data_IF_952291322748
#
_entry.id   IF_952291322748
#
_cell.length_a   1.000
_cell.length_b   1.000
_cell.length_c   1.000
_cell.angle_alpha   90.00
_cell.angle_beta   90.00
_cell.angle_gamma   90.00
#
_symmetry.space_group_name_H-M   'P 1'
#
loop_
_entity.id
_entity.type
_entity.pdbx_description
1 polymer ?
#
# COMPACT_ATOMS: atom_id res chain seq x y z
N UNK A 1 27.30 31.16 28.30
CA UNK A 1 27.60 31.46 27.22
C UNK A 1 25.84 30.70 26.68
N UNK A 2 24.72 31.83 26.21
CA UNK A 2 23.49 30.56 25.51
C UNK A 2 24.22 30.81 23.97
N UNK A 3 24.31 30.11 22.67
CA UNK A 3 24.11 30.52 21.46
C UNK A 3 22.37 30.40 21.30
N UNK A 4 21.88 31.63 20.89
CA UNK A 4 20.88 31.37 20.14
C UNK A 4 21.07 31.37 18.92
N UNK A 5 20.56 30.34 18.73
CA UNK A 5 20.65 30.06 17.20
C UNK A 5 19.57 30.77 16.62
N UNK A 6 19.73 31.73 15.54
CA UNK A 6 18.54 32.43 15.15
C UNK A 6 18.01 31.81 13.93
N UNK A 7 16.76 31.32 13.86
CA UNK A 7 16.14 30.90 12.76
C UNK A 7 16.04 32.12 12.09
N UNK A 8 17.35 32.30 10.29
CA UNK A 8 17.02 33.27 9.87
C UNK A 8 15.25 32.57 9.05
N UNK A 9 14.36 33.46 9.18
CA UNK A 9 13.38 33.09 8.33
C UNK A 9 13.76 33.74 6.93
N UNK A 10 13.67 32.47 5.83
CA UNK A 10 13.85 32.64 4.44
C UNK A 10 12.30 33.59 4.19
N UNK A 11 13.37 34.90 3.22
CA UNK A 11 12.30 35.58 3.04
C UNK A 11 11.33 35.11 1.41
N UNK A 12 10.51 35.02 1.42
CA UNK A 12 9.54 34.44 0.50
C UNK A 12 9.64 35.14 -0.83
N UNK A 13 10.13 34.20 -1.42
CA UNK A 13 10.78 34.67 -3.00
C UNK A 13 9.12 35.03 -4.00
N UNK A 14 8.36 34.46 -3.21
CA UNK A 14 7.10 34.43 -3.71
C UNK A 14 5.92 35.49 -2.83
N UNK A 15 4.93 36.21 -3.64
CA UNK A 15 4.44 37.13 -2.67
C UNK A 15 3.18 36.23 -2.26
N UNK A 16 3.02 36.06 -1.00
CA UNK A 16 1.92 35.26 0.40
C UNK A 16 1.06 35.53 -0.74
N UNK A 17 0.31 36.40 -1.26
CA UNK A 17 -1.03 36.30 -1.88
C UNK A 17 -1.31 35.31 -3.29
N UNK A 18 -0.11 34.77 -4.06
CA UNK A 18 0.34 34.28 -4.82
C UNK A 18 0.38 32.90 -4.97
N UNK A 19 1.06 32.50 -3.49
CA UNK A 19 0.70 31.14 -2.18
C UNK A 19 -0.55 30.88 -2.32
N UNK A 20 -1.03 31.88 -0.96
CA UNK A 20 -2.75 31.63 -1.12
C UNK A 20 -3.80 31.39 -1.92
N UNK A 21 -3.12 32.02 -3.30
CA UNK A 21 -4.54 31.75 -4.58
C UNK A 21 -4.58 30.47 -4.82
N UNK A 22 -2.70 30.44 -5.33
CA UNK A 22 -2.60 28.93 -5.30
C UNK A 22 -3.44 27.86 -4.95
N UNK A 23 -3.01 27.28 -3.56
CA UNK A 23 -4.05 26.35 -2.61
C UNK A 23 -5.04 26.69 -2.79
N UNK A 24 -5.87 27.90 -3.00
CA UNK A 24 -7.49 28.10 -3.01
C UNK A 24 -7.58 28.00 -3.73
N UNK A 25 -6.98 28.21 -5.46
CA UNK A 25 -8.01 27.75 -6.96
C UNK A 25 -7.48 26.19 -7.02
N UNK A 26 -6.68 25.44 -6.32
CA UNK A 26 -6.76 24.29 -6.29
C UNK A 26 -7.41 23.45 -5.32
N UNK A 27 -7.80 24.18 -4.27
CA UNK A 27 -8.55 23.05 -3.11
C UNK A 27 -9.97 23.48 -3.87
N UNK A 28 -10.31 24.71 -4.83
CA UNK A 28 -11.94 24.58 -5.09
C UNK A 28 -11.77 23.54 -6.51
N UNK A 29 -10.95 22.96 -7.22
CA UNK A 29 -11.12 22.12 -8.20
C UNK A 29 -11.93 20.83 -8.01
N UNK A 30 -11.80 20.09 -7.05
CA UNK A 30 -12.42 18.86 -6.29
C UNK A 30 -11.91 17.73 -7.03
N UNK A 31 -10.66 17.75 -7.31
CA UNK A 31 -10.01 16.80 -8.09
C UNK A 31 -9.04 15.98 -7.08
N UNK A 32 -8.84 14.95 -7.51
CA UNK A 32 -8.17 13.73 -6.63
C UNK A 32 -7.36 14.44 -6.57
N UNK A 33 -6.20 13.47 -5.68
CA UNK A 33 -4.90 13.92 -5.47
C UNK A 33 -4.07 13.97 -6.64
N UNK A 34 -4.52 12.66 -7.14
CA UNK A 34 -3.51 12.36 -8.56
C UNK A 34 -3.76 13.08 -9.33
N UNK A 35 -4.90 14.18 -9.47
CA UNK A 35 -5.85 14.59 -10.79
C UNK A 35 -4.84 15.33 -10.47
N UNK A 36 -4.19 15.57 -9.68
CA UNK A 36 -3.32 17.18 -9.34
C UNK A 36 -1.97 17.49 -10.40
N UNK A 37 -1.63 16.45 -10.86
CA UNK A 37 -0.29 15.91 -12.13
C UNK A 37 -1.41 15.93 -13.62
N UNK A 38 -1.89 17.36 -13.46
CA UNK A 38 -2.95 17.61 -14.88
C UNK A 38 -2.32 18.97 -15.46
N UNK A 39 -3.31 19.07 -16.52
CA UNK A 39 -3.27 20.41 -17.46
C UNK A 39 -3.79 21.51 -16.89
N UNK A 40 -4.73 21.33 -15.48
CA UNK A 40 -5.08 22.81 -14.42
C UNK A 40 -3.71 22.89 -13.47
N UNK A 41 -2.64 22.39 -13.17
CA UNK A 41 -1.88 22.25 -12.17
C UNK A 41 -0.81 23.17 -13.48
N UNK A 42 -0.64 23.01 -14.41
CA UNK A 42 0.31 23.51 -15.53
C UNK A 42 -0.15 25.27 -15.53
N UNK A 43 -1.49 25.02 -15.49
CA UNK A 43 -2.33 26.45 -15.66
C UNK A 43 -1.72 27.30 -14.47
N UNK A 44 -2.38 26.85 -13.54
CA UNK A 44 -2.30 27.52 -11.99
C UNK A 44 -0.92 28.05 -11.51
N UNK A 45 0.33 27.08 -12.63
CA UNK A 45 1.89 27.66 -12.05
C UNK A 45 2.26 28.47 -12.95
N UNK A 46 1.85 28.76 -13.82
CA UNK A 46 1.67 30.03 -15.12
C UNK A 46 1.19 30.99 -14.51
N UNK A 47 -0.08 30.87 -14.01
CA UNK A 47 -0.96 31.97 -13.99
C UNK A 47 -0.60 32.49 -12.44
N UNK A 48 0.10 31.70 -11.81
CA UNK A 48 0.33 32.72 -9.90
C UNK A 48 2.05 32.72 -9.77
N UNK A 49 2.22 31.64 -10.62
CA UNK A 49 4.06 31.93 -10.65
C UNK A 49 4.85 32.34 -12.19
N UNK A 50 4.52 32.42 -13.00
CA UNK A 50 4.57 32.84 -14.53
C UNK A 50 5.28 31.66 -15.21
N UNK A 51 5.42 30.56 -14.66
CA UNK A 51 5.81 29.16 -15.40
C UNK A 51 5.01 28.96 -16.81
N UNK A 52 5.12 29.59 -17.60
CA UNK A 52 5.10 29.40 -19.18
C UNK A 52 5.17 28.09 -19.30
N UNK A 53 6.45 27.55 -19.48
CA UNK A 53 6.95 26.52 -20.67
C UNK A 53 6.97 25.69 -19.78
N UNK A 54 5.97 24.53 -18.91
CA UNK A 54 5.91 23.38 -17.67
C UNK A 54 5.58 22.05 -18.86
N UNK A 55 6.07 21.11 -18.45
CA UNK A 55 5.28 19.53 -18.84
C UNK A 55 5.52 18.90 -17.77
N UNK A 56 4.38 17.84 -17.48
CA UNK A 56 4.52 17.10 -16.56
C UNK A 56 4.46 15.69 -17.53
N UNK A 57 5.78 14.38 -16.78
CA UNK A 57 5.96 13.33 -17.02
C UNK A 57 5.39 12.63 -16.27
N UNK A 58 4.89 11.02 -16.57
CA UNK A 58 4.62 10.21 -15.79
C UNK A 58 5.44 8.70 -16.43
N UNK A 59 5.41 8.32 -15.09
CA UNK A 59 6.50 6.91 -15.62
C UNK A 59 5.98 5.94 -14.43
N UNK A 60 5.71 4.73 -14.13
CA UNK A 60 5.83 3.65 -14.03
C UNK A 60 6.40 3.37 -12.83
N UNK A 61 6.44 2.22 -11.58
CA UNK A 61 7.20 2.18 -10.69
C UNK A 61 8.48 1.50 -11.71
N UNK A 62 8.77 0.89 -12.67
CA UNK A 62 9.86 0.23 -13.03
C UNK A 62 10.47 1.35 -13.90
N UNK A 63 9.85 2.66 -14.43
CA UNK A 63 10.77 3.88 -14.76
C UNK A 63 10.23 3.93 -16.36
N UNK A 64 9.54 3.00 -16.78
CA UNK A 64 9.19 3.00 -18.02
C UNK A 64 8.11 4.81 -18.24
N UNK A 65 8.05 5.18 -19.72
CA UNK A 65 7.10 6.06 -19.92
C UNK A 65 6.01 5.94 -20.31
N UNK A 66 4.51 6.39 -19.57
CA UNK A 66 3.76 6.15 -19.76
C UNK A 66 2.27 7.37 -20.41
N UNK A 67 3.03 8.75 -19.82
CA UNK A 67 2.52 9.64 -20.66
C UNK A 67 3.03 10.89 -20.41
N UNK A 68 3.19 12.07 -20.93
CA UNK A 68 3.30 13.59 -20.87
C UNK A 68 2.07 14.33 -21.01
N UNK A 69 1.85 15.13 -20.08
CA UNK A 69 1.02 16.74 -20.29
C UNK A 69 1.55 17.91 -20.35
N UNK A 70 1.09 18.41 -20.89
CA UNK A 70 1.01 19.56 -21.64
C UNK A 70 0.16 20.66 -21.90
N UNK A 71 0.32 21.98 -22.48
CA UNK A 71 -0.99 22.22 -21.77
C UNK A 71 -1.66 22.45 -23.27
N UNK A 72 -1.54 21.65 -24.51
CA UNK A 72 -2.45 20.63 -25.34
C UNK A 72 -3.57 19.71 -24.90
N UNK A 73 -2.90 19.43 -24.05
CA UNK A 73 -3.64 18.23 -23.43
C UNK A 73 -2.67 16.49 -23.49
N UNK A 74 -3.21 15.94 -22.74
CA UNK A 74 -2.46 14.56 -22.41
C UNK A 74 -1.75 13.78 -23.82
N UNK A 75 -0.85 13.01 -23.88
CA UNK A 75 -0.49 12.11 -24.97
C UNK A 75 0.11 11.16 -24.29
N UNK A 76 -0.36 9.79 -24.55
CA UNK A 76 -0.22 8.43 -23.92
C UNK A 76 0.95 7.83 -24.91
N UNK A 77 2.06 7.16 -24.38
CA UNK A 77 3.12 6.34 -24.55
C UNK A 77 2.54 5.58 -25.89
N UNK A 78 2.80 5.54 -26.98
CA UNK A 78 2.50 4.61 -28.26
C UNK A 78 3.65 4.49 -29.08
N UNK A 79 3.91 3.46 -29.41
CA UNK A 79 5.02 2.97 -30.55
C UNK A 79 5.25 4.40 -31.61
N UNK A 80 6.85 4.78 -31.31
CA UNK A 80 6.87 5.89 -32.25
C UNK A 80 6.81 7.35 -31.61
N UNK A 81 6.35 7.53 -29.89
CA UNK A 81 6.06 8.48 -29.16
C UNK A 81 7.59 9.22 -29.17
N UNK A 82 7.27 10.39 -29.60
CA UNK A 82 8.89 10.99 -29.56
C UNK A 82 9.56 11.35 -28.16
N UNK A 83 8.88 11.40 -27.03
CA UNK A 83 9.94 11.36 -26.26
C UNK A 83 10.42 9.86 -25.52
N UNK A 84 9.43 8.86 -26.57
CA UNK A 84 10.39 7.01 -26.07
C UNK A 84 11.81 7.26 -26.82
N UNK A 85 12.13 7.90 -27.80
CA UNK A 85 13.12 7.85 -28.63
C UNK A 85 14.08 8.35 -28.16
N UNK A 86 13.59 9.83 -27.28
CA UNK A 86 14.81 10.13 -26.81
C UNK A 86 14.97 9.89 -25.35
N UNK A 87 14.27 9.20 -24.40
CA UNK A 87 14.88 8.63 -23.34
C UNK A 87 15.77 8.42 -22.70
N UNK A 88 16.58 7.49 -23.62
CA UNK A 88 17.86 6.83 -23.56
C UNK A 88 19.08 8.10 -23.17
N UNK A 89 18.23 9.29 -23.94
CA UNK A 89 19.66 10.32 -23.92
C UNK A 89 19.56 11.29 -22.90
N UNK A 90 18.65 11.43 -21.91
CA UNK A 90 17.74 11.88 -21.01
C UNK A 90 18.65 11.56 -19.59
N UNK A 91 19.81 12.04 -19.30
CA UNK A 91 20.82 11.35 -18.66
C UNK A 91 19.87 12.18 -16.85
N UNK A 92 19.27 12.93 -16.71
CA UNK A 92 19.35 13.12 -15.82
C UNK A 92 17.70 12.92 -15.37
N UNK A 93 16.89 12.16 -15.94
CA UNK A 93 16.14 11.58 -15.65
C UNK A 93 16.46 9.88 -15.00
N UNK A 94 17.42 9.62 -15.89
CA UNK A 94 18.37 8.50 -15.56
C UNK A 94 18.42 8.53 -14.27
N UNK A 95 19.19 9.49 -13.37
CA UNK A 95 19.86 9.63 -12.54
C UNK A 95 18.49 9.51 -11.23
N UNK A 96 17.63 10.73 -11.57
CA UNK A 96 16.27 10.44 -10.67
C UNK A 96 15.58 8.91 -10.64
N UNK A 97 15.36 9.09 -11.34
CA UNK A 97 14.98 7.33 -11.45
C UNK A 97 15.57 6.24 -10.17
N UNK A 98 17.20 6.55 -10.70
CA UNK A 98 18.09 5.75 -9.80
C UNK A 98 18.15 5.89 -8.64
N UNK A 99 18.16 7.02 -7.83
CA UNK A 99 17.42 8.16 -7.00
C UNK A 99 16.27 7.63 -6.49
N UNK A 100 15.65 7.63 -7.30
CA UNK A 100 14.16 7.20 -6.30
C UNK A 100 13.95 5.93 -6.19
N UNK A 101 14.27 4.80 -6.83
CA UNK A 101 14.53 3.59 -6.66
C UNK A 101 15.22 2.75 -5.10
N UNK A 102 16.51 3.59 -5.00
CA UNK A 102 17.31 3.56 -3.87
C UNK A 102 16.49 3.87 -2.48
N UNK A 103 15.67 4.92 -3.02
CA UNK A 103 14.94 5.89 -1.67
C UNK A 103 13.37 4.88 -1.83
N UNK A 104 13.16 3.68 -2.31
CA UNK A 104 11.90 3.40 -2.34
C UNK A 104 10.61 4.09 -2.26
N UNK A 105 10.76 4.10 -4.04
CA UNK A 105 9.86 4.91 -4.52
C UNK A 105 8.73 5.59 -4.03
N UNK A 106 7.89 5.33 -3.37
CA UNK A 106 6.93 4.66 -3.02
C UNK A 106 6.25 5.66 -1.90
N UNK A 107 6.95 6.49 -2.18
CA UNK A 107 7.08 8.10 -0.30
C UNK A 107 6.82 9.02 -1.52
N UNK A 108 5.36 10.13 -0.90
CA UNK A 108 5.77 11.37 -1.34
C UNK A 108 6.72 11.83 -0.05
N UNK A 109 7.76 12.35 -0.69
CA UNK A 109 8.72 12.97 0.19
C UNK A 109 8.45 14.71 0.05
N UNK A 110 8.06 15.32 1.23
CA UNK A 110 8.38 16.94 1.26
C UNK A 110 9.92 17.17 1.27
N UNK A 111 10.83 16.70 1.15
CA UNK A 111 11.87 17.15 0.56
C UNK A 111 11.93 17.50 -0.54
N UNK A 112 12.04 18.43 -1.19
CA UNK A 112 12.43 18.85 -2.34
C UNK A 112 13.90 18.74 -2.97
N UNK A 113 13.27 17.42 -4.40
CA UNK A 113 13.41 16.99 -5.24
C UNK A 113 14.01 17.69 -6.49
N UNK A 114 14.85 18.05 -6.67
CA UNK A 114 15.20 19.29 -7.99
C UNK A 114 16.35 18.97 -8.47
N UNK A 115 15.93 18.78 -9.70
CA UNK A 115 17.71 18.47 -10.81
C UNK A 115 17.62 19.25 -12.35
N UNK A 116 18.59 20.07 -12.39
CA UNK A 116 19.05 20.98 -13.25
C UNK A 116 19.70 19.48 -14.60
N UNK A 117 19.06 19.93 -15.48
CA UNK A 117 19.79 18.53 -16.12
C UNK A 117 21.04 19.29 -16.80
N UNK A 118 21.76 20.15 -16.91
CA UNK A 118 23.06 20.27 -17.47
C UNK A 118 24.29 20.03 -16.55
N UNK A 119 23.78 19.83 -14.87
CA UNK A 119 24.61 19.12 -14.26
C UNK A 119 25.25 18.01 -14.60
N UNK A 120 24.01 16.69 -15.04
CA UNK A 120 24.58 15.20 -15.24
C UNK A 120 25.36 15.36 -16.76
N UNK A 121 26.00 15.95 -17.20
CA UNK A 121 27.25 16.19 -18.26
C UNK A 121 28.24 17.38 -17.64
N UNK A 122 29.25 16.32 -18.41
CA UNK A 122 30.29 17.61 -18.63
C UNK A 122 30.74 18.75 -18.79
N UNK A 123 31.32 19.34 -17.88
CA UNK A 123 31.51 20.79 -18.92
C UNK A 123 31.46 21.27 -20.30
N UNK A 124 30.03 21.99 -20.85
CA UNK A 124 29.99 22.66 -22.02
C UNK A 124 29.47 21.37 -23.18
N UNK A 125 29.31 20.20 -22.65
CA UNK A 125 28.14 18.92 -23.43
C UNK A 125 27.15 19.11 -23.76
N UNK A 126 26.74 20.00 -22.36
CA UNK A 126 24.81 19.67 -22.13
C UNK A 126 24.76 20.72 -23.89
N UNK A 127 24.90 21.36 -24.19
CA UNK A 127 24.70 22.55 -24.89
C UNK A 127 24.29 21.95 -26.33
N UNK A 128 25.38 20.79 -26.56
CA UNK A 128 25.83 19.72 -27.97
C UNK A 128 24.86 18.68 -27.81
N UNK A 129 24.61 18.76 -26.95
CA UNK A 129 23.58 17.27 -26.73
C UNK A 129 23.04 16.81 -27.55
N UNK A 130 22.55 15.45 -27.74
CA UNK A 130 21.31 15.07 -28.52
C UNK A 130 20.06 15.30 -27.90
N UNK A 131 20.27 15.69 -26.35
CA UNK A 131 18.80 15.99 -25.70
C UNK A 131 18.05 17.08 -25.89
N UNK A 132 19.17 18.51 -25.47
CA UNK A 132 19.12 19.61 -25.57
C UNK A 132 18.95 20.09 -27.09
N UNK A 133 19.33 19.33 -27.97
CA UNK A 133 18.74 19.40 -29.57
C UNK A 133 17.58 18.75 -29.87
N UNK A 134 17.25 18.12 -29.39
CA UNK A 134 15.62 17.59 -29.31
C UNK A 134 14.88 18.56 -28.84
N UNK A 135 15.30 19.20 -27.28
CA UNK A 135 13.99 20.23 -26.84
C UNK A 135 13.94 21.27 -27.30
N UNK A 136 15.08 21.79 -28.18
CA UNK A 136 14.51 22.76 -28.74
C UNK A 136 13.93 22.73 -30.14
N UNK A 137 13.92 21.84 -30.64
CA UNK A 137 13.01 20.97 -32.22
C UNK A 137 11.58 21.05 -31.60
N UNK A 138 11.54 20.31 -30.54
CA UNK A 138 10.26 19.97 -29.45
C UNK A 138 9.35 20.94 -28.89
N UNK A 139 10.13 21.47 -28.25
CA UNK A 139 9.35 22.59 -27.05
C UNK A 139 9.73 23.70 -26.93
N UNK A 140 10.72 24.24 -28.29
CA UNK A 140 11.60 25.68 -28.17
C UNK A 140 12.06 26.21 -26.53
N UNK A 141 12.83 25.05 -26.01
CA UNK A 141 13.63 25.00 -24.60
C UNK A 141 14.92 24.52 -24.78
N UNK A 142 15.67 25.02 -24.00
CA UNK A 142 17.18 24.07 -24.24
C UNK A 142 17.83 23.59 -22.78
N UNK A 143 17.26 24.63 -21.64
CA UNK A 143 17.76 24.18 -20.60
C UNK A 143 16.20 23.83 -20.02
N UNK A 144 16.94 22.85 -19.19
CA UNK A 144 15.60 21.89 -17.71
C UNK A 144 16.01 22.32 -16.93
N UNK A 145 14.77 22.49 -15.87
CA UNK A 145 14.73 22.07 -14.45
C UNK A 145 13.59 21.37 -14.17
N UNK A 146 14.08 20.35 -13.40
CA UNK A 146 12.59 19.21 -12.94
C UNK A 146 12.70 18.68 -11.48
N UNK A 147 11.37 18.68 -11.51
CA UNK A 147 10.98 18.23 -9.89
C UNK A 147 10.18 17.21 -9.97
N UNK A 148 10.76 16.02 -8.66
CA UNK A 148 10.52 15.20 -9.15
C UNK A 148 9.19 14.60 -8.27
N UNK A 149 8.56 13.67 -8.51
CA UNK A 149 7.16 13.35 -7.22
C UNK A 149 7.13 12.13 -7.05
N UNK A 150 7.39 10.40 -5.98
CA UNK A 150 7.03 9.38 -5.87
C UNK A 150 5.47 8.91 -5.57
N UNK A 151 4.85 8.37 -6.23
CA UNK A 151 3.50 8.61 -6.13
C UNK A 151 2.89 6.97 -6.50
N UNK A 152 3.24 5.81 -6.10
CA UNK A 152 2.94 4.74 -6.77
C UNK A 152 3.13 4.52 -8.39
N UNK A 153 4.11 6.08 -9.07
CA UNK A 153 4.59 6.00 -10.35
C UNK A 153 5.41 7.33 -9.94
N UNK A 154 6.07 7.92 -10.83
CA UNK A 154 6.99 8.39 -11.28
C UNK A 154 6.71 9.54 -11.80
N UNK A 155 6.70 10.90 -11.05
CA UNK A 155 6.07 12.00 -11.38
C UNK A 155 7.30 13.15 -11.91
N UNK A 156 7.52 13.38 -12.96
CA UNK A 156 8.31 14.69 -13.05
C UNK A 156 7.56 15.88 -13.67
N UNK A 157 8.01 16.90 -13.28
CA UNK A 157 7.07 18.27 -13.55
C UNK A 157 9.02 18.88 -14.28
N UNK A 158 8.76 19.00 -15.87
CA UNK A 158 9.91 19.86 -16.27
C UNK A 158 9.43 20.91 -17.04
N UNK A 159 10.44 22.14 -16.34
CA UNK A 159 10.28 23.58 -16.95
C UNK A 159 11.41 23.92 -17.84
N UNK A 160 11.50 24.89 -18.82
CA UNK A 160 11.89 24.83 -20.02
C UNK A 160 12.48 26.70 -20.26
N UNK A 161 13.36 26.56 -20.20
CA UNK A 161 14.14 27.86 -20.69
C UNK A 161 15.04 28.09 -22.29
N UNK A 162 15.11 28.78 -22.80
CA UNK A 162 15.44 28.87 -24.19
C UNK A 162 16.97 28.90 -23.75
N UNK A 163 18.07 28.85 -24.94
CA UNK A 163 19.55 29.09 -25.19
C UNK A 163 19.52 30.55 -24.50
N UNK A 164 18.69 31.40 -25.39
CA UNK A 164 19.08 33.02 -24.62
C UNK A 164 18.60 33.47 -23.70
N UNK A 165 17.39 32.87 -22.68
CA UNK A 165 17.30 32.67 -21.33
C UNK A 165 18.40 32.42 -20.52
N UNK A 166 19.27 31.51 -20.94
CA UNK A 166 20.70 31.06 -20.16
C UNK A 166 19.82 29.54 -19.21
N UNK A 167 20.84 29.05 -18.54
CA UNK A 167 20.44 28.13 -17.38
C UNK A 167 19.98 28.30 -16.14
N UNK A 168 19.59 27.39 -15.39
CA UNK A 168 18.90 27.84 -14.05
C UNK A 168 20.11 27.91 -13.04
N UNK A 169 20.40 29.42 -12.64
CA UNK A 169 21.12 29.72 -11.54
C UNK A 169 20.28 28.96 -10.38
N UNK A 170 21.73 28.79 -8.99
CA UNK A 170 21.14 28.69 -7.89
C UNK A 170 20.10 28.96 -6.92
N UNK A 171 19.80 30.11 -7.79
CA UNK A 171 18.54 31.14 -6.78
C UNK A 171 17.84 30.69 -7.26
N UNK A 172 17.82 30.67 -8.32
CA UNK A 172 16.19 30.23 -8.88
C UNK A 172 16.05 28.57 -8.66
N UNK A 173 16.73 27.74 -8.53
CA UNK A 173 16.72 26.98 -7.87
C UNK A 173 16.30 26.60 -6.65
N UNK A 174 16.87 27.41 -5.30
CA UNK A 174 16.36 27.70 -3.98
C UNK A 174 14.40 28.15 -4.30
N UNK A 175 14.38 29.07 -5.35
CA UNK A 175 12.94 29.63 -5.62
C UNK A 175 12.22 28.49 -6.06
N UNK A 176 12.51 27.28 -6.83
CA UNK A 176 11.80 25.88 -7.09
C UNK A 176 11.82 25.37 -6.09
N UNK A 177 12.57 25.14 -4.40
CA UNK A 177 12.00 24.60 -3.30
C UNK A 177 11.23 24.67 -2.70
N UNK A 178 10.48 26.34 -3.13
CA UNK A 178 8.84 26.67 -2.32
C UNK A 178 7.73 25.78 -3.13
N UNK A 179 7.72 26.00 -4.43
CA UNK A 179 7.05 25.95 -5.23
C UNK A 179 6.85 24.39 -5.18
N UNK A 180 7.89 23.16 -5.12
CA UNK A 180 8.14 21.89 -4.73
C UNK A 180 7.13 22.19 -3.68
N UNK A 181 7.19 22.31 -2.85
CA UNK A 181 7.30 22.48 -1.30
C UNK A 181 5.15 23.05 -1.24
N UNK A 182 5.33 23.83 -2.10
CA UNK A 182 3.68 24.27 -2.32
C UNK A 182 2.86 23.25 -3.21
N UNK A 183 3.17 22.51 -4.19
CA UNK A 183 2.75 21.40 -4.93
C UNK A 183 2.93 19.92 -3.87
N UNK A 184 3.55 20.06 -2.85
CA UNK A 184 3.70 19.25 -2.31
C UNK A 184 2.67 19.11 -1.14
N UNK A 185 2.01 20.03 0.13
CA UNK A 185 1.22 20.51 0.92
C UNK A 185 0.07 19.97 0.24
N UNK A 186 0.19 20.89 -1.03
CA UNK A 186 -1.88 20.26 -1.83
C UNK A 186 -2.10 19.12 -1.69
N UNK A 187 -0.96 18.43 -2.61
CA UNK A 187 -1.31 16.99 -2.76
C UNK A 187 -1.57 16.13 -1.28
N UNK A 188 -0.81 16.44 -0.24
CA UNK A 188 -0.82 16.28 0.74
C UNK A 188 -1.86 16.42 1.11
N UNK A 189 -3.03 17.64 1.22
CA UNK A 189 -4.37 18.12 1.47
C UNK A 189 -5.14 17.40 1.09
N UNK A 190 -5.01 16.95 -0.42
CA UNK A 190 -5.94 16.43 -1.16
C UNK A 190 -6.26 14.82 -0.77
N UNK A 191 -4.78 14.19 -0.78
CA UNK A 191 -4.38 12.86 -0.48
C UNK A 191 -5.57 12.52 0.86
N UNK A 192 -5.45 13.85 1.96
CA UNK A 192 -5.64 13.38 3.17
C UNK A 192 -7.47 13.34 3.23
N UNK A 193 -7.71 14.17 2.25
CA UNK A 193 -9.33 14.47 2.18
C UNK A 193 -9.65 12.86 1.40
N UNK A 194 -9.33 12.24 0.47
CA UNK A 194 -9.32 11.48 -0.15
C UNK A 194 -9.63 9.76 0.72
N UNK A 195 -8.26 10.14 1.32
CA UNK A 195 -7.96 8.65 2.26
C UNK A 195 -9.11 8.94 3.23
N UNK A 196 -9.76 10.12 3.93
CA UNK A 196 -10.68 10.08 4.70
C UNK A 196 -11.94 9.45 3.95
N UNK A 197 -12.38 10.13 3.04
CA UNK A 197 -13.66 9.52 2.10
C UNK A 197 -13.58 7.74 1.77
N UNK A 198 -12.55 7.13 1.75
CA UNK A 198 -12.29 5.89 1.06
C UNK A 198 -12.27 5.32 2.18
N UNK A 199 -11.97 5.69 3.61
CA UNK A 199 -11.89 5.02 5.15
C UNK A 199 -13.20 5.05 5.54
N UNK A 200 -14.15 5.52 5.14
CA UNK A 200 -15.94 6.24 5.40
C UNK A 200 -16.50 5.10 4.65
N UNK A 201 -15.88 5.30 3.23
CA UNK A 201 -16.92 3.94 2.72
C UNK A 201 -16.62 2.65 3.25
N UNK A 202 -15.11 2.25 3.59
CA UNK A 202 -14.99 0.94 3.49
C UNK A 202 -15.81 0.63 4.81
N UNK A 203 -15.78 1.81 5.87
CA UNK A 203 -16.15 1.13 7.21
C UNK A 203 -17.83 1.21 7.49
N UNK A 204 -18.31 1.67 6.13
CA UNK A 204 -19.64 1.65 6.51
C UNK A 204 -20.75 0.35 5.45
N UNK A 205 -18.87 -0.41 4.81
CA UNK A 205 -19.25 -1.62 4.10
C UNK A 205 -19.14 -2.68 5.26
N UNK A 206 -18.18 -2.55 6.36
CA UNK A 206 -17.97 -3.26 7.35
C UNK A 206 -18.96 -3.24 7.97
N UNK A 207 -19.35 -2.49 8.81
CA UNK A 207 -20.99 -2.48 9.74
C UNK A 207 -21.49 -2.80 8.93
N UNK A 208 -22.03 -3.11 7.48
CA UNK A 208 -23.02 -4.12 6.76
C UNK A 208 -22.68 -5.17 6.52
N UNK A 209 -21.39 -6.04 6.75
CA UNK A 209 -21.41 -7.03 6.84
C UNK A 209 -21.50 -7.58 7.81
N UNK A 210 -21.29 -6.89 9.29
CA UNK A 210 -21.51 -7.39 10.21
C UNK A 210 -20.27 -7.57 10.75
N UNK A 211 -19.53 -7.53 10.24
CA UNK A 211 -17.29 -7.98 11.37
C UNK A 211 -17.42 -6.61 12.22
N UNK A 212 -16.70 -7.85 13.05
CA UNK A 212 -16.78 -6.94 14.22
C UNK A 212 -15.58 -6.85 14.95
N UNK A 213 -13.99 -6.48 14.38
CA UNK A 213 -12.78 -6.66 14.23
C UNK A 213 -12.26 -6.46 12.23
N UNK A 214 -11.19 -4.85 12.54
CA UNK A 214 -10.99 -4.94 11.30
C UNK A 214 -9.46 -3.83 10.70
N UNK A 215 -9.45 -3.80 10.47
CA UNK A 215 -8.17 -3.26 9.92
C UNK A 215 -7.88 -2.44 8.34
N UNK A 216 -7.47 -1.30 8.31
CA UNK A 216 -7.55 -0.81 6.99
C UNK A 216 -6.53 -0.23 6.49
N UNK A 217 -5.68 -0.82 5.61
CA UNK A 217 -4.23 -0.29 5.20
C UNK A 217 -4.20 0.23 4.00
N UNK A 218 -3.31 0.94 3.13
CA UNK A 218 -2.43 0.93 2.19
C UNK A 218 -1.92 0.02 1.80
N UNK A 219 -1.60 0.10 0.20
CA UNK A 219 -0.97 -0.84 -0.90
C UNK A 219 0.48 -0.67 -0.22
N UNK A 220 1.22 0.47 0.74
CA UNK A 220 2.48 0.46 1.30
C UNK A 220 2.31 -0.32 3.02
N UNK A 221 1.33 -0.58 3.34
CA UNK A 221 0.86 -1.40 4.79
C UNK A 221 0.74 -0.21 5.73
N UNK A 222 0.46 0.67 5.07
CA UNK A 222 0.21 2.25 6.35
C UNK A 222 -1.33 1.75 6.92
N UNK A 223 -1.17 1.78 7.50
CA UNK A 223 -2.34 1.66 8.41
C UNK A 223 -3.35 2.92 8.70
N UNK A 224 -4.65 2.86 7.80
CA UNK A 224 -5.29 3.82 7.74
C UNK A 224 -6.94 3.95 8.43
N UNK A 225 -6.91 2.82 8.91
CA UNK A 225 -7.78 2.64 10.13
C UNK A 225 -8.17 1.16 10.95
N UNK A 226 -8.72 1.41 12.39
CA UNK A 226 -8.58 -0.03 12.61
C UNK A 226 -9.61 0.28 14.18
N UNK A 227 -10.00 -0.89 14.67
CA UNK A 227 -10.77 -0.29 16.38
C UNK A 227 -10.24 -1.58 17.16
N UNK A 228 -10.96 -1.04 18.48
CA UNK A 228 -10.22 -1.43 19.69
C UNK A 228 -10.52 -3.27 19.56
N UNK A 229 -11.29 -3.60 18.93
CA UNK A 229 -11.49 -5.39 18.70
C UNK A 229 -10.39 -5.78 18.20
N UNK A 230 -9.86 -5.30 16.86
CA UNK A 230 -8.67 -5.40 16.10
C UNK A 230 -7.41 -5.61 16.73
N UNK A 231 -6.96 -4.84 17.54
CA UNK A 231 -6.42 -4.54 17.99
C UNK A 231 -6.26 -5.94 19.40
N UNK A 232 -6.96 -6.02 20.06
CA UNK A 232 -7.17 -7.11 21.06
C UNK A 232 -6.85 -8.04 20.61
N UNK A 233 -7.45 -8.95 19.58
CA UNK A 233 -7.34 -9.89 19.17
C UNK A 233 -5.52 -9.77 18.27
N UNK A 234 -5.17 -9.10 17.95
CA UNK A 234 -3.50 -8.83 17.43
C UNK A 234 -2.82 -9.03 18.76
N UNK A 235 -2.97 -8.14 19.41
CA UNK A 235 -1.84 -8.18 20.57
C UNK A 235 -1.95 -9.87 21.00
N UNK A 236 -3.12 -10.58 20.91
CA UNK A 236 -3.18 -11.87 21.48
C UNK A 236 -1.76 -12.70 20.72
N UNK A 237 -1.77 -12.13 19.63
CA UNK A 237 -0.62 -12.97 18.29
C UNK A 237 0.84 -12.04 18.40
N UNK A 238 0.60 -10.87 18.34
CA UNK A 238 2.20 -10.32 17.90
C UNK A 238 2.57 -9.62 19.33
N UNK A 239 2.17 -9.78 20.10
CA UNK A 239 2.72 -9.26 21.45
C UNK A 239 1.99 -7.51 21.44
N UNK A 240 2.17 -6.93 22.49
CA UNK A 240 1.87 -5.31 22.97
C UNK A 240 2.33 -4.18 22.00
N UNK A 241 3.65 -4.81 21.35
CA UNK A 241 3.86 -3.53 20.74
C UNK A 241 3.63 -3.39 19.49
N UNK A 242 2.01 -4.07 19.08
CA UNK A 242 1.37 -3.78 17.83
C UNK A 242 0.78 -2.76 18.71
N UNK A 243 0.19 -2.47 18.95
CA UNK A 243 -0.96 -1.27 19.76
C UNK A 243 0.04 -0.26 19.30
N UNK A 244 1.50 0.02 19.64
CA UNK A 244 2.03 1.38 19.21
C UNK A 244 2.52 1.47 18.05
N UNK A 245 2.50 0.34 16.81
CA UNK A 245 3.05 0.11 16.03
C UNK A 245 1.87 1.09 14.96
N UNK A 246 0.39 0.57 15.33
CA UNK A 246 -0.80 0.92 14.76
C UNK A 246 -0.98 2.33 14.71
N UNK A 247 -0.96 2.72 16.29
CA UNK A 247 -1.18 4.19 16.52
C UNK A 247 -0.45 5.06 16.04
N UNK A 248 1.25 4.88 15.70
CA UNK A 248 2.05 5.38 14.94
C UNK A 248 1.87 5.78 13.30
N UNK A 249 1.20 5.01 12.94
CA UNK A 249 0.64 4.99 11.46
C UNK A 249 1.24 5.20 10.03
N UNK A 250 2.81 4.25 10.89
CA UNK A 250 3.52 3.88 9.84
C UNK A 250 3.27 2.51 9.45
N UNK A 251 4.13 1.99 8.17
CA UNK A 251 4.15 0.75 7.80
C UNK A 251 4.33 -0.25 9.02
N UNK A 252 3.15 -1.00 8.44
CA UNK A 252 3.25 -2.66 9.37
C UNK A 252 4.11 -3.75 8.99
N UNK A 253 5.59 -3.76 9.67
CA UNK A 253 6.39 -4.73 8.71
C UNK A 253 5.71 -6.06 9.05
N UNK A 254 4.75 -6.60 9.54
CA UNK A 254 4.32 -7.91 9.60
C UNK A 254 2.87 -7.90 8.78
N UNK A 255 2.38 -7.03 7.93
CA UNK A 255 1.17 -6.85 6.91
C UNK A 255 1.69 -7.28 5.27
N UNK A 256 3.17 -7.37 4.86
CA UNK A 256 3.47 -7.68 3.73
C UNK A 256 3.18 -9.58 4.42
N UNK A 257 3.45 -9.83 5.53
CA UNK A 257 3.69 -11.56 5.21
C UNK A 257 1.65 -12.01 5.01
N UNK A 258 1.08 -11.20 5.85
CA UNK A 258 -0.45 -11.58 5.38
C UNK A 258 -1.09 -10.86 4.03
N UNK A 259 -0.58 -9.96 3.74
CA UNK A 259 -1.24 -9.50 2.27
C UNK A 259 -0.31 -10.49 1.13
N UNK A 260 0.72 -10.91 1.20
CA UNK A 260 1.33 -12.37 -0.04
C UNK A 260 0.26 -13.02 -0.34
N UNK A 261 0.26 -13.56 -1.51
CA UNK A 261 -0.30 -14.54 -1.69
C UNK A 261 0.56 -16.12 -2.19
N UNK A 262 0.27 -16.78 -1.05
CA UNK A 262 0.89 -17.70 -0.61
C UNK A 262 0.02 -19.41 -1.35
N UNK A 263 0.87 -20.48 -1.33
CA UNK A 263 -0.04 -21.34 -1.80
C UNK A 263 -0.86 -21.48 -0.91
N UNK A 264 -1.42 -21.59 -0.11
CA UNK A 264 -2.21 -21.84 1.00
C UNK A 264 -3.10 -20.72 1.37
N UNK A 265 -3.69 -19.65 0.36
CA UNK A 265 -4.62 -18.67 0.03
C UNK A 265 -6.07 -19.48 0.22
N UNK A 266 -6.89 -19.38 0.14
CA UNK A 266 -8.60 -19.37 -0.33
C UNK A 266 -8.90 -18.73 -0.27
N UNK A 267 -9.83 -18.43 -1.55
CA UNK A 267 -10.70 -17.48 -2.33
C UNK A 267 -12.04 -17.52 -1.62
N UNK A 268 -12.58 -17.01 -0.70
CA UNK A 268 -14.12 -17.07 -0.05
C UNK A 268 -14.46 -15.45 -0.43
N UNK A 269 -16.05 -15.61 -1.23
CA UNK A 269 -16.84 -13.92 -1.33
C UNK A 269 -15.75 -13.05 -2.00
N UNK A 270 -14.68 -13.65 -2.72
CA UNK A 270 -14.14 -12.39 -3.36
C UNK A 270 -13.03 -11.77 -2.79
N UNK A 271 -12.41 -12.44 -1.31
CA UNK A 271 -12.06 -12.09 -0.47
C UNK A 271 -10.86 -13.33 0.19
N UNK A 272 -9.37 -12.74 -0.01
CA UNK A 272 -8.35 -14.08 0.37
C UNK A 272 -8.50 -14.00 1.56
N UNK A 273 -8.75 -15.43 1.93
CA UNK A 273 -8.74 -16.00 3.40
C UNK A 273 -7.45 -16.37 3.83
N UNK A 274 -6.64 -15.89 4.89
CA UNK A 274 -5.81 -16.51 5.78
C UNK A 274 -5.64 -16.97 7.26
N UNK A 275 -5.42 -18.54 7.56
CA UNK A 275 -5.54 -18.70 8.92
C UNK A 275 -4.42 -18.56 9.49
N UNK A 276 -4.22 -17.69 10.66
CA UNK A 276 -2.78 -17.74 11.21
C UNK A 276 -3.40 -17.83 13.04
N UNK A 277 -2.71 -19.01 13.54
CA UNK A 277 -2.70 -19.18 14.88
C UNK A 277 -4.29 -19.65 14.92
N UNK A 278 -5.72 -19.03 16.24
CA UNK A 278 -6.92 -19.10 16.08
C UNK A 278 -7.45 -17.67 15.35
N UNK A 279 -6.86 -17.08 14.72
CA UNK A 279 -7.17 -16.10 14.19
C UNK A 279 -7.55 -16.70 12.54
N UNK A 280 -9.02 -15.80 11.63
CA UNK A 280 -9.30 -15.91 10.70
C UNK A 280 -8.98 -14.38 9.88
N UNK A 281 -8.01 -14.62 9.00
CA UNK A 281 -8.32 -12.74 8.13
C UNK A 281 -9.06 -12.92 6.98
N UNK A 282 -9.85 -12.35 6.82
CA UNK A 282 -10.85 -12.20 5.62
C UNK A 282 -10.25 -10.71 4.64
N UNK A 283 -9.29 -11.04 3.79
CA UNK A 283 -8.48 -9.91 3.08
C UNK A 283 -9.29 -9.27 1.59
N UNK A 284 -9.82 -8.23 1.73
CA UNK A 284 -10.53 -7.63 0.24
C UNK A 284 -9.27 -6.73 0.30
N UNK A 285 -9.38 -6.32 -1.50
CA UNK A 285 -9.15 -5.48 -2.05
C UNK A 285 -9.71 -4.66 -2.87
N UNK A 286 -9.63 -3.20 -2.39
CA UNK A 286 -10.64 -2.13 -2.96
C UNK A 286 -9.18 -1.27 -4.02
N UNK A 287 -9.49 -1.19 -5.11
CA UNK A 287 -9.19 -0.78 -6.26
C UNK A 287 -9.72 0.93 -6.86
N UNK A 288 -8.55 1.72 -6.19
CA UNK A 288 -9.27 2.99 -7.20
C UNK A 288 -8.37 3.58 -8.64
N UNK A 289 -8.92 3.26 -9.81
CA UNK A 289 -8.38 3.75 -10.69
C UNK A 289 -8.17 4.99 -11.11
N UNK A 290 -7.04 5.90 -10.97
CA UNK A 290 -7.41 6.97 -12.30
C UNK A 290 -6.82 7.02 -13.47
N UNK A 291 -7.02 8.08 -14.32
CA UNK A 291 -6.67 8.14 -15.21
C UNK A 291 -4.36 8.30 -15.48
N UNK A 292 -4.05 7.55 -16.59
CA UNK A 292 -3.32 6.98 -16.79
C UNK A 292 -2.47 5.89 -16.52
N UNK A 293 -3.43 4.85 -15.77
CA UNK A 293 -2.79 3.61 -15.11
C UNK A 293 -2.44 3.43 -13.98
N UNK A 294 -2.75 4.39 -13.02
CA UNK A 294 -2.32 4.63 -11.98
C UNK A 294 -3.71 4.12 -10.97
N UNK A 295 -3.39 3.35 -10.14
CA UNK A 295 -4.21 2.32 -9.00
C UNK A 295 -3.57 2.63 -7.75
N UNK A 296 -4.64 3.41 -7.39
CA UNK A 296 -4.46 3.65 -5.65
C UNK A 296 -5.09 1.50 -4.70
N UNK A 297 -4.74 1.31 -4.67
CA UNK A 297 -4.92 -0.26 -3.86
C UNK A 297 -5.05 0.30 -1.96
N UNK A 298 -5.99 -0.35 -1.44
CA UNK A 298 -6.42 -0.50 0.10
C UNK A 298 -6.86 -1.80 -0.12
N UNK A 299 -6.56 -2.45 1.14
CA UNK A 299 -6.75 -3.32 1.78
C UNK A 299 -7.73 -3.05 3.15
N UNK A 300 -9.06 -4.12 2.90
CA UNK A 300 -9.88 -4.09 4.26
C UNK A 300 -9.52 -5.33 4.80
N UNK A 301 -9.06 -5.65 6.18
CA UNK A 301 -9.03 -7.15 6.53
C UNK A 301 -10.02 -7.03 7.80
N UNK A 302 -10.76 -7.85 7.41
CA UNK A 302 -11.80 -8.50 8.47
C UNK A 302 -10.86 -9.19 9.58
N UNK A 303 -10.94 -9.12 10.87
CA UNK A 303 -10.54 -10.20 11.64
C UNK A 303 -11.84 -11.05 12.54
N UNK A 304 -11.37 -12.24 12.51
CA UNK A 304 -12.44 -12.81 13.39
C UNK A 304 -11.65 -14.07 14.16
N UNK A 305 -11.98 -14.34 15.16
CA UNK A 305 -11.35 -15.52 15.93
C UNK A 305 -12.85 -16.80 15.57
N UNK A 306 -11.69 -17.68 14.91
CA UNK A 306 -12.69 -18.92 15.14
C UNK A 306 -12.69 -18.94 16.64
N UNK A 307 -14.02 -19.31 16.50
CA UNK A 307 -14.51 -19.53 17.76
C UNK A 307 -13.51 -20.90 18.10
N UNK A 308 -12.73 -20.66 19.04
CA UNK A 308 -12.57 -21.98 19.50
C UNK A 308 -13.76 -23.15 19.87
N UNK A 309 -13.66 -24.00 19.04
CA UNK A 309 -14.79 -25.06 19.38
C UNK A 309 -15.12 -25.45 21.46
N UNK A 310 -15.55 -25.11 21.63
CA UNK A 310 -15.85 -25.55 23.45
C UNK A 310 -15.05 -26.70 23.34
N UNK A 311 -14.04 -26.84 23.85
CA UNK A 311 -13.73 -28.15 24.31
C UNK A 311 -14.67 -28.53 24.72
N UNK A 312 -15.38 -29.86 24.40
CA UNK A 312 -16.20 -30.19 25.33
C UNK A 312 -16.05 -31.55 25.95
N UNK A 313 -15.70 -31.61 27.47
CA UNK A 313 -15.43 -32.70 27.65
C UNK A 313 -16.46 -34.23 27.59
N UNK A 314 -15.51 -35.36 27.22
CA UNK A 314 -16.48 -36.42 27.28
C UNK A 314 -17.95 -36.72 27.82
N UNK A 315 -18.29 -36.18 28.47
CA UNK A 315 -19.22 -35.84 29.87
C UNK A 315 -20.29 -35.51 28.88
N UNK A 316 -19.91 -33.94 28.22
CA UNK A 316 -20.91 -33.34 27.46
C UNK A 316 -21.37 -33.60 26.21
N UNK A 317 -20.57 -34.84 25.49
CA UNK A 317 -20.64 -35.38 24.29
C UNK A 317 -21.36 -36.73 24.31
N UNK A 318 -22.05 -37.07 25.55
CA UNK A 318 -22.74 -38.24 25.97
C UNK A 318 -21.69 -39.80 25.20
N UNK A 319 -21.21 -39.74 24.85
CA UNK A 319 -20.13 -40.39 24.52
C UNK A 319 -19.93 -41.88 25.27
N UNK A 320 -20.16 -43.06 24.99
CA UNK A 320 -19.84 -44.38 26.04
C UNK A 320 -18.45 -44.91 26.15
N UNK A 321 -18.46 -45.27 27.33
CA UNK A 321 -16.87 -45.86 27.68
C UNK A 321 -15.79 -46.56 26.33
N UNK A 322 -16.95 -46.86 25.49
CA UNK A 322 -16.23 -47.84 24.29
C UNK A 322 -15.78 -46.68 23.19
N UNK A 323 -17.04 -45.53 22.84
CA UNK A 323 -16.78 -44.37 22.12
C UNK A 323 -15.89 -43.20 22.33
N UNK A 324 -15.62 -43.51 23.51
CA UNK A 324 -14.29 -42.52 24.28
C UNK A 324 -12.70 -43.14 24.07
N UNK A 325 -12.62 -44.53 24.56
CA UNK A 325 -11.73 -44.96 23.78
C UNK A 325 -11.49 -45.41 22.20
N UNK A 326 -12.06 -45.51 21.58
CA UNK A 326 -11.98 -45.01 20.00
C UNK A 326 -11.70 -43.64 19.55
N UNK A 327 -12.59 -42.86 20.69
CA UNK A 327 -11.91 -41.05 19.94
C UNK A 327 -10.72 -41.05 20.66
N UNK A 328 -10.32 -41.70 21.16
CA UNK A 328 -9.12 -41.06 21.77
C UNK A 328 -7.81 -41.65 21.01
N UNK A 329 -8.23 -42.53 20.58
CA UNK A 329 -6.98 -43.37 19.22
C UNK A 329 -7.43 -42.84 17.86
N UNK A 330 -8.39 -42.55 17.63
CA UNK A 330 -8.58 -41.97 16.50
C UNK A 330 -7.65 -40.23 16.56
N UNK A 331 -7.97 -39.53 18.04
CA UNK A 331 -7.29 -38.21 17.76
C UNK A 331 -5.41 -38.88 17.93
N UNK A 332 -5.31 -39.72 18.38
CA UNK A 332 -3.55 -40.17 18.46
C UNK A 332 -3.35 -40.12 16.92
N UNK A 333 -4.11 -40.89 15.36
CA UNK A 333 -3.78 -40.48 14.27
C UNK A 333 -3.96 -42.12 14.18
N UNK A 334 -4.27 -43.22 14.97
CA UNK A 334 -4.35 -44.57 14.75
C UNK A 334 -5.18 -45.36 13.64
N UNK A 335 -5.10 -45.53 12.73
CA UNK A 335 -6.00 -46.38 11.46
C UNK A 335 -6.85 -47.54 12.30
N UNK A 336 -8.26 -47.62 12.00
CA UNK A 336 -9.04 -48.56 12.23
C UNK A 336 -8.80 -49.66 12.51
N UNK A 337 -7.69 -50.41 11.90
CA UNK A 337 -7.40 -51.89 11.82
C UNK A 337 -6.21 -51.75 13.27
N UNK A 338 -5.78 -50.84 13.42
CA UNK A 338 -4.43 -50.83 14.82
C UNK A 338 -6.15 -50.35 15.76
N UNK A 339 -6.88 -49.54 15.58
CA UNK A 339 -7.80 -49.00 16.84
C UNK A 339 -8.55 -50.56 17.13
N UNK A 340 -8.85 -51.32 16.18
CA UNK A 340 -9.61 -52.87 16.51
C UNK A 340 -8.33 -53.67 17.14
N UNK A 341 -7.23 -53.84 16.91
CA UNK A 341 -6.07 -54.84 17.05
C UNK A 341 -6.04 -54.48 18.50
N UNK A 342 -5.89 -52.79 19.36
CA UNK A 342 -5.63 -52.55 20.93
C UNK A 342 -6.53 -52.68 21.21
N UNK A 343 -7.77 -52.42 20.57
CA UNK A 343 -9.02 -52.70 21.43
C UNK A 343 -9.74 -54.25 21.30
N UNK A 344 -9.25 -54.88 21.20
CA UNK A 344 -9.40 -56.47 20.55
C UNK A 344 -11.00 -56.53 20.52
N UNK A 345 -11.37 -56.09 19.28
CA UNK A 345 -12.83 -56.03 18.60
C UNK A 345 -12.80 -55.88 16.91
N UNK A 346 -13.76 -56.09 16.55
CA UNK A 346 -13.52 -56.01 15.12
C UNK A 346 -13.46 -54.94 14.10
N UNK A 347 -12.71 -54.89 13.10
CA UNK A 347 -12.59 -53.96 12.24
C UNK A 347 -14.26 -52.92 12.05
N UNK A 348 -15.33 -53.38 11.73
CA UNK A 348 -16.41 -53.57 11.57
C UNK A 348 -17.03 -52.46 13.36
N UNK A 349 -16.69 -53.00 13.75
CA UNK A 349 -17.18 -52.64 15.33
C UNK A 349 -16.64 -51.21 15.56
N UNK A 350 -15.25 -50.91 14.80
CA UNK A 350 -14.68 -49.67 15.28
C UNK A 350 -15.16 -49.06 14.45
N UNK A 351 -15.77 -49.34 12.82
CA UNK A 351 -16.02 -48.22 11.95
C UNK A 351 -17.59 -47.99 12.80
N UNK A 352 -18.72 -48.85 12.90
CA UNK A 352 -19.77 -48.13 14.03
C UNK A 352 -19.75 -47.32 15.22
N UNK A 353 -18.73 -47.41 15.60
CA UNK A 353 -18.38 -46.69 16.83
C UNK A 353 -17.45 -45.28 15.97
N UNK A 354 -17.30 -44.92 14.77
CA UNK A 354 -16.61 -43.71 14.59
C UNK A 354 -17.56 -43.09 13.75
N UNK A 355 -18.92 -43.56 13.01
CA UNK A 355 -20.24 -43.22 12.86
C UNK A 355 -20.95 -42.74 13.91
N UNK A 356 -21.30 -42.92 14.94
CA UNK A 356 -21.67 -42.73 16.09
C UNK A 356 -21.09 -41.50 16.96
N UNK A 357 -19.78 -41.58 17.29
CA UNK A 357 -18.80 -40.62 17.59
C UNK A 357 -19.32 -39.31 16.44
N UNK A 358 -18.89 -39.81 15.58
CA UNK A 358 -18.92 -38.15 14.54
C UNK A 358 -20.68 -37.57 14.41
N UNK A 359 -21.53 -38.94 14.95
CA UNK A 359 -22.94 -38.26 15.13
C UNK A 359 -23.31 -37.35 16.20
N UNK A 360 -22.68 -38.01 17.30
CA UNK A 360 -22.82 -37.55 18.47
C UNK A 360 -22.08 -35.99 18.82
N UNK A 361 -20.82 -36.36 18.43
CA UNK A 361 -19.94 -35.05 17.85
C UNK A 361 -20.38 -33.43 17.30
N UNK A 362 -21.52 -34.24 16.41
CA UNK A 362 -22.14 -32.90 14.89
C UNK A 362 -20.94 -32.91 14.41
N UNK A 363 -19.66 -33.87 13.60
CA UNK A 363 -19.14 -33.89 13.14
C UNK A 363 -18.72 -34.64 12.16
N UNK A 364 -17.85 -34.18 10.83
CA UNK A 364 -17.76 -35.07 9.31
C UNK A 364 -16.51 -35.43 9.26
N UNK A 365 -15.47 -35.14 9.92
CA UNK A 365 -14.42 -35.38 9.90
C UNK A 365 -13.60 -35.99 11.22
N UNK A 366 -12.40 -36.12 10.95
CA UNK A 366 -11.73 -36.95 12.03
C UNK A 366 -10.63 -35.65 12.89
N UNK A 367 -10.61 -34.93 11.70
CA UNK A 367 -9.83 -33.32 11.88
C UNK A 367 -10.52 -32.31 12.84
N UNK A 368 -12.04 -32.56 12.80
CA UNK A 368 -13.10 -31.93 13.32
C UNK A 368 -13.35 -32.69 14.70
N UNK A 369 -13.39 -33.89 14.64
CA UNK A 369 -13.22 -34.66 15.54
C UNK A 369 -11.81 -34.24 16.99
N UNK A 370 -10.61 -33.96 16.35
CA UNK A 370 -9.93 -33.75 17.16
C UNK A 370 -10.07 -32.26 17.64
N UNK A 371 -10.09 -31.05 16.95
CA UNK A 371 -10.47 -30.10 17.24
C UNK A 371 -11.29 -30.04 18.14
N UNK A 372 -12.47 -30.80 18.76
CA UNK A 372 -13.41 -30.64 19.61
C UNK A 372 -13.09 -31.28 21.00
N UNK A 373 -12.27 -32.57 20.71
CA UNK A 373 -11.77 -33.13 21.82
C UNK A 373 -9.87 -32.58 22.44
N UNK A 374 -9.07 -32.01 21.77
CA UNK A 374 -7.97 -31.57 21.97
C UNK A 374 -7.42 -31.52 23.23
N UNK A 375 -8.39 -30.48 24.24
CA UNK A 375 -8.56 -30.63 26.06
C UNK A 375 -8.82 -32.26 26.40
N UNK A 376 -9.93 -32.85 26.27
CA UNK A 376 -10.08 -33.73 26.81
C UNK A 376 -9.22 -35.27 26.72
N UNK A 377 -7.84 -34.94 25.78
CA UNK A 377 -7.55 -36.03 25.35
C UNK A 377 -5.94 -36.10 26.21
N UNK A 378 -5.91 -34.65 26.58
CA UNK A 378 -4.48 -34.59 27.35
C UNK A 378 -5.08 -34.53 28.66
N UNK A 379 -6.30 -35.03 29.28
CA UNK A 379 -6.67 -34.88 30.94
C UNK A 379 -6.10 -36.65 31.05
N UNK A 380 -6.95 -37.49 30.13
CA UNK A 380 -6.98 -38.45 30.54
C UNK A 380 -5.55 -38.92 30.58
N UNK A 381 -4.98 -38.72 30.26
CA UNK A 381 -3.54 -39.04 30.26
C UNK A 381 -2.33 -38.40 31.46
N UNK A 382 -3.52 -38.04 32.27
CA UNK A 382 -2.64 -37.33 33.81
C UNK A 382 -3.22 -37.98 34.84
N UNK A 383 -4.23 -38.97 34.50
CA UNK A 383 -4.77 -40.08 35.31
C UNK A 383 -4.28 -41.31 35.31
N UNK A 384 -3.25 -42.06 34.80
CA UNK A 384 -2.43 -42.64 34.59
C UNK A 384 -1.48 -42.86 35.49
#
# INVERSE_FOLDING_TARGET
>A
MQCTEERKVQELVYPDKSVSRFVADMSEKQISARELFNVALLDELQRDFGLKKAMILIFDTDGNFLSWITKKGIEEAAPGHAYSEIMPYDKMRQEMYREAVRDELTYFNHEPRIYRASDYYEEGQYDSSRFAQWLEKQFGGHYVLSLAFGLNAYIQISFFKSFEEGDYSDEEIENFKQIYQYIAMTYSGFKKHEQTKIVSEIKDEIISSGERAYLITDDFTHVMGYNKVAVRLLTGICGEAISVQLENGGPCLWLPFLLGIDAGSAEEDGAVVKKIKNLVFKIYTYDQSYNHGIIDRYHWIAISQKDSVKQKSFEELSLTAAERKVAVFLCKGLTYQKIADELCISYHTVKNHVQNIFSKCGVNSRYELYEILNGAVSEDESEK
#
